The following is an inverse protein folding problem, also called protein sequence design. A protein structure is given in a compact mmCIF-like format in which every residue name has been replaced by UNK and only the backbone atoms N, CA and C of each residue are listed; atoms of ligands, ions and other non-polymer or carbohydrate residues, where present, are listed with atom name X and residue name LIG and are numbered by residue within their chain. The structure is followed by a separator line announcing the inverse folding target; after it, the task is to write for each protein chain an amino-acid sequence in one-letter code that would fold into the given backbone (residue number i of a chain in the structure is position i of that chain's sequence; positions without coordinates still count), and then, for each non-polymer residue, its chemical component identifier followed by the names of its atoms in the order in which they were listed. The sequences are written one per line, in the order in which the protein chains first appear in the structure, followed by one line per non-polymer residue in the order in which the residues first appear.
data_IF_098764594299
#
_entry.id   IF_098764594299
#
_cell.length_a   1.000
_cell.length_b   1.000
_cell.length_c   1.000
_cell.angle_alpha   90.00
_cell.angle_beta   90.00
_cell.angle_gamma   90.00
#
_symmetry.space_group_name_H-M   'P 1'
#
loop_
_entity.id
_entity.type
_entity.pdbx_description
1 polymer ?
#
# COMPACT_ATOMS: atom_id res chain seq x y z
N UNK A 1 51.03 44.69 -26.80
CA UNK A 1 52.20 44.13 -25.66
C UNK A 1 51.44 44.56 -24.42
N UNK A 2 51.55 43.35 -23.40
CA UNK A 2 51.59 43.18 -22.41
C UNK A 2 51.45 40.81 -21.99
N UNK A 3 52.28 40.06 -21.96
CA UNK A 3 52.23 38.77 -22.30
C UNK A 3 50.88 38.01 -21.13
N UNK A 4 50.57 36.41 -21.02
CA UNK A 4 49.90 35.72 -20.62
C UNK A 4 50.26 36.01 -19.11
N UNK A 5 49.89 35.80 -18.25
CA UNK A 5 50.60 35.07 -16.81
C UNK A 5 51.09 33.40 -16.66
N UNK A 6 52.35 33.18 -16.49
CA UNK A 6 52.35 31.84 -16.30
C UNK A 6 52.36 31.34 -14.71
N UNK A 7 52.02 29.82 -14.33
CA UNK A 7 51.94 29.14 -13.09
C UNK A 7 52.83 28.42 -13.01
N UNK A 8 53.50 28.85 -11.88
CA UNK A 8 54.50 27.89 -11.37
C UNK A 8 53.82 26.79 -10.31
N UNK A 9 54.76 25.65 -10.07
CA UNK A 9 54.03 24.43 -9.75
C UNK A 9 55.10 24.72 -8.63
N UNK A 10 55.06 24.81 -6.98
CA UNK A 10 55.77 24.41 -5.70
C UNK A 10 54.59 23.37 -4.89
N UNK A 11 55.63 22.59 -5.04
CA UNK A 11 55.07 20.93 -4.22
C UNK A 11 55.08 21.53 -2.33
N UNK A 12 53.75 21.51 -2.09
CA UNK A 12 53.52 21.53 -0.94
C UNK A 12 53.78 19.89 0.19
N UNK A 13 54.13 19.76 0.99
CA UNK A 13 54.69 18.54 1.79
C UNK A 13 53.98 17.83 2.45
N UNK A 14 53.82 16.71 2.48
CA UNK A 14 52.77 15.45 2.99
C UNK A 14 53.41 15.67 5.08
N UNK A 15 51.56 16.11 5.27
CA UNK A 15 51.99 15.65 7.04
C UNK A 15 51.23 14.49 7.12
N UNK A 16 51.80 13.03 7.24
CA UNK A 16 51.33 12.02 8.11
C UNK A 16 50.93 12.56 9.44
N UNK A 17 49.48 12.73 9.91
CA UNK A 17 49.03 12.27 11.22
C UNK A 17 48.57 10.90 11.52
N UNK A 18 49.53 10.35 12.29
CA UNK A 18 49.02 8.38 12.68
C UNK A 18 48.19 8.83 13.74
N UNK A 19 47.04 8.29 13.33
CA UNK A 19 45.82 8.11 14.47
C UNK A 19 45.71 6.64 14.71
N UNK A 20 46.09 6.39 16.09
CA UNK A 20 46.12 5.29 16.97
C UNK A 20 45.25 4.78 17.06
N UNK A 21 44.57 3.73 16.39
CA UNK A 21 43.46 3.09 16.68
C UNK A 21 43.86 2.12 18.01
N UNK A 22 42.65 2.65 19.23
CA UNK A 22 42.50 1.82 20.16
C UNK A 22 41.59 1.00 20.32
N UNK A 23 41.78 -0.72 19.69
CA UNK A 23 40.45 -1.62 19.47
C UNK A 23 40.39 -2.75 20.78
N UNK A 24 39.47 -2.11 21.64
CA UNK A 24 38.78 -3.25 22.63
C UNK A 24 38.17 -3.92 22.01
N UNK A 25 38.43 -5.52 22.33
CA UNK A 25 37.54 -6.49 22.11
C UNK A 25 36.56 -6.92 23.12
N UNK A 26 35.19 -6.50 22.24
CA UNK A 26 34.09 -6.86 23.21
C UNK A 26 34.26 -8.29 23.69
N UNK A 27 33.51 -8.85 24.94
CA UNK A 27 33.57 -10.08 24.88
C UNK A 27 32.40 -10.97 23.97
N UNK A 28 32.46 -12.31 23.82
CA UNK A 28 31.47 -13.21 23.16
C UNK A 28 30.12 -13.10 23.86
N UNK A 29 29.02 -12.71 23.51
CA UNK A 29 27.60 -13.22 23.36
C UNK A 29 27.48 -14.65 24.22
N UNK A 30 26.63 -15.05 25.67
CA UNK A 30 26.23 -16.34 25.22
C UNK A 30 25.38 -16.84 24.51
N UNK A 31 24.94 -17.87 24.16
CA UNK A 31 24.01 -18.63 22.97
C UNK A 31 22.63 -18.31 23.65
N UNK A 32 21.55 -18.41 22.94
CA UNK A 32 20.58 -18.90 23.41
C UNK A 32 20.25 -19.89 23.30
N UNK A 33 19.68 -20.40 24.57
CA UNK A 33 18.90 -21.70 24.64
C UNK A 33 17.72 -22.07 24.01
N UNK A 34 17.80 -23.12 23.27
CA UNK A 34 16.60 -23.81 22.51
C UNK A 34 15.70 -24.23 23.10
N UNK A 35 14.44 -23.49 23.52
CA UNK A 35 13.18 -23.91 24.09
C UNK A 35 12.29 -24.90 23.41
N UNK A 36 12.54 -26.09 23.45
CA UNK A 36 11.56 -27.02 22.64
C UNK A 36 10.55 -26.60 22.49
N UNK A 37 10.19 -26.79 21.08
CA UNK A 37 8.40 -26.74 20.61
C UNK A 37 7.74 -27.61 21.49
N UNK A 38 6.22 -27.09 21.36
CA UNK A 38 5.62 -28.52 22.07
C UNK A 38 4.96 -28.56 20.72
N UNK A 39 4.43 -29.97 21.04
CA UNK A 39 3.54 -31.15 19.97
C UNK A 39 2.63 -30.48 19.54
N UNK A 40 2.27 -30.73 18.22
CA UNK A 40 0.59 -29.84 17.90
C UNK A 40 -0.32 -30.93 18.40
N UNK A 41 -1.15 -30.13 18.68
CA UNK A 41 -2.80 -30.46 19.51
C UNK A 41 -3.45 -30.78 18.33
N UNK A 42 -4.48 -32.52 18.04
CA UNK A 42 -4.75 -33.30 17.79
C UNK A 42 -6.07 -32.33 17.40
N UNK A 43 -6.59 -31.74 16.43
CA UNK A 43 -8.29 -31.34 16.14
C UNK A 43 -8.90 -32.03 15.49
N UNK A 44 -10.23 -32.64 16.60
CA UNK A 44 -11.11 -33.68 16.23
C UNK A 44 -12.02 -33.12 15.63
N UNK A 45 -12.64 -33.51 14.00
CA UNK A 45 -13.42 -32.75 13.46
C UNK A 45 -15.00 -32.81 14.33
N UNK A 46 -15.50 -31.55 13.90
CA UNK A 46 -16.89 -31.27 14.69
C UNK A 46 -17.54 -32.03 13.86
N UNK A 47 -19.40 -32.66 14.63
CA UNK A 47 -20.35 -33.18 13.72
C UNK A 47 -21.07 -32.53 13.12
N UNK A 48 -21.28 -32.88 12.04
CA UNK A 48 -22.47 -32.62 10.45
C UNK A 48 -23.36 -32.35 11.04
N UNK A 49 -23.99 -31.03 11.09
CA UNK A 49 -25.47 -31.13 11.04
C UNK A 49 -26.41 -31.15 9.94
N UNK A 50 -27.52 -31.66 10.42
CA UNK A 50 -28.54 -32.29 9.31
C UNK A 50 -29.10 -31.65 8.67
N UNK A 51 -29.29 -31.63 7.14
CA UNK A 51 -30.18 -30.77 6.41
C UNK A 51 -31.39 -30.62 7.15
N UNK A 52 -31.95 -28.79 7.31
CA UNK A 52 -33.62 -28.96 7.17
C UNK A 52 -34.17 -29.22 6.40
N UNK A 53 -35.76 -29.34 6.41
CA UNK A 53 -37.01 -29.94 5.68
C UNK A 53 -36.98 -28.89 4.54
N UNK A 54 -37.37 -29.42 3.44
CA UNK A 54 -37.88 -28.37 2.17
C UNK A 54 -39.37 -27.77 2.89
N UNK A 55 -39.63 -26.35 1.90
CA UNK A 55 -40.76 -26.26 2.14
C UNK A 55 -41.29 -26.34 0.64
N UNK A 56 -42.48 -26.51 1.17
CA UNK A 56 -43.49 -26.97 0.25
C UNK A 56 -43.87 -25.98 -0.74
N UNK A 57 -44.80 -26.08 -2.07
CA UNK A 57 -44.67 -25.24 -2.82
C UNK A 57 -46.38 -24.95 -2.76
N UNK A 58 -46.01 -23.18 -3.02
CA UNK A 58 -47.43 -22.25 -3.25
C UNK A 58 -47.64 -22.95 -4.32
N UNK A 59 -49.22 -22.70 -4.21
CA UNK A 59 -50.97 -23.55 -4.98
C UNK A 59 -50.65 -21.87 -5.86
N UNK A 60 -51.43 -21.89 -7.14
CA UNK A 60 -51.26 -20.52 -7.75
C UNK A 60 -52.45 -20.11 -8.18
N UNK A 61 -53.75 -20.92 -7.13
CA UNK A 61 -54.92 -20.02 -7.37
C UNK A 61 -55.83 -19.76 -6.09
N UNK A 62 -55.10 -19.08 -5.63
CA UNK A 62 -56.24 -17.82 -4.73
C UNK A 62 -56.40 -16.27 -5.49
N UNK A 63 -57.44 -16.50 -4.98
CA UNK A 63 -58.04 -14.86 -5.65
C UNK A 63 -57.52 -14.15 -4.66
N UNK A 64 -57.31 -12.69 -5.07
CA UNK A 64 -57.19 -11.45 -4.58
C UNK A 64 -58.06 -10.76 -3.89
N UNK A 65 -57.90 -10.96 -2.43
CA UNK A 65 -58.84 -10.36 -1.76
C UNK A 65 -58.42 -8.67 -1.32
N UNK A 66 -59.73 -7.55 -1.17
CA UNK A 66 -59.74 -6.21 -1.14
C UNK A 66 -58.93 -5.36 -0.58
N UNK A 67 -58.33 -4.28 -0.97
CA UNK A 67 -57.44 -3.29 0.14
C UNK A 67 -59.08 -2.77 0.62
N UNK A 68 -59.20 -2.12 2.25
CA UNK A 68 -60.03 -1.67 3.01
C UNK A 68 -59.62 -0.15 2.82
N UNK A 69 -60.73 0.71 2.96
CA UNK A 69 -60.38 2.24 2.53
C UNK A 69 -59.93 2.80 3.87
N UNK A 70 -58.90 3.78 3.75
CA UNK A 70 -58.49 4.93 4.65
C UNK A 70 -59.36 5.75 5.00
N UNK A 71 -59.53 6.29 6.80
CA UNK A 71 -59.92 6.99 7.25
C UNK A 71 -59.56 8.04 6.95
N UNK A 72 -60.22 9.33 7.41
CA UNK A 72 -59.78 10.71 7.41
C UNK A 72 -58.94 11.20 8.76
N UNK A 73 -57.92 12.21 8.56
CA UNK A 73 -57.01 12.87 9.59
C UNK A 73 -57.74 13.37 10.67
N UNK A 74 -57.30 13.98 11.78
CA UNK A 74 -57.33 14.68 12.72
C UNK A 74 -56.26 15.80 12.64
N UNK A 75 -56.05 17.32 12.59
CA UNK A 75 -56.15 18.27 13.54
C UNK A 75 -54.55 17.82 13.67
N UNK A 76 -53.48 19.18 13.88
CA UNK A 76 -52.09 19.75 13.93
C UNK A 76 -52.31 19.69 15.62
N UNK A 77 -51.46 19.17 15.63
CA UNK A 77 -50.68 19.81 17.13
C UNK A 77 -49.27 19.74 16.52
N UNK A 78 -48.48 20.57 16.88
CA UNK A 78 -46.79 20.89 16.36
C UNK A 78 -46.57 19.83 17.34
N UNK A 79 -45.31 18.95 17.72
CA UNK A 79 -44.19 18.86 18.60
C UNK A 79 -43.00 19.79 18.51
N UNK A 80 -43.30 20.61 19.55
CA UNK A 80 -42.13 21.25 20.59
C UNK A 80 -40.77 20.68 19.70
N UNK A 81 -40.07 21.70 18.77
CA UNK A 81 -38.94 21.59 18.52
C UNK A 81 -37.52 21.94 19.54
N UNK A 82 -37.73 20.74 20.39
CA UNK A 82 -36.66 21.01 21.24
C UNK A 82 -35.01 21.13 20.61
N UNK A 83 -34.97 22.18 20.35
CA UNK A 83 -33.34 22.46 20.08
C UNK A 83 -32.53 21.65 21.01
N UNK A 84 -32.19 20.89 21.22
CA UNK A 84 -30.92 20.08 21.38
C UNK A 84 -30.37 20.06 20.90
N UNK A 85 -29.12 20.46 20.18
CA UNK A 85 -28.10 19.84 19.14
C UNK A 85 -27.49 18.66 19.74
N UNK A 86 -27.94 17.68 19.82
CA UNK A 86 -26.85 16.93 20.08
C UNK A 86 -25.67 16.78 20.09
N UNK A 87 -24.68 16.65 20.66
CA UNK A 87 -23.42 16.57 20.37
C UNK A 87 -23.37 15.11 19.52
N UNK A 88 -22.44 15.13 17.91
CA UNK A 88 -22.67 14.16 17.42
C UNK A 88 -21.67 12.93 18.55
N UNK A 89 -22.63 11.92 19.02
CA UNK A 89 -22.08 10.36 19.39
C UNK A 89 -21.44 9.83 18.35
N UNK A 90 -20.03 10.09 18.24
CA UNK A 90 -19.49 8.54 17.74
C UNK A 90 -18.27 9.30 16.90
N UNK A 91 -17.76 8.43 16.43
CA UNK A 91 -16.26 8.60 15.50
C UNK A 91 -15.93 9.55 14.81
N UNK A 92 -15.07 10.63 15.28
CA UNK A 92 -14.50 11.81 14.58
C UNK A 92 -13.42 11.87 13.17
N UNK A 93 -13.81 12.30 12.00
CA UNK A 93 -13.31 12.48 11.16
C UNK A 93 -12.95 14.40 11.12
N UNK A 94 -11.63 14.61 11.25
CA UNK A 94 -11.56 15.71 10.66
C UNK A 94 -10.66 15.76 9.80
N UNK A 95 -10.86 17.04 8.71
CA UNK A 95 -10.34 17.07 7.21
C UNK A 95 -9.36 18.48 7.85
N UNK A 96 -7.94 18.02 7.86
CA UNK A 96 -7.39 18.98 8.22
C UNK A 96 -6.63 20.20 6.62
N UNK A 97 -6.74 21.12 6.25
CA UNK A 97 -6.31 22.21 5.56
C UNK A 97 -5.20 21.27 4.02
N UNK A 98 -6.58 21.00 3.52
CA UNK A 98 -5.71 20.37 2.12
C UNK A 98 -4.82 21.54 1.38
N UNK A 99 -3.49 20.91 0.48
CA UNK A 99 -2.53 21.14 0.20
C UNK A 99 -2.22 20.73 -1.52
N UNK A 100 -1.23 21.66 -2.19
CA UNK A 100 -1.01 20.85 -3.24
C UNK A 100 0.34 20.46 -2.92
N UNK A 101 0.90 19.37 -3.98
CA UNK A 101 1.81 18.36 -3.80
C UNK A 101 3.31 19.33 -3.15
N UNK A 102 3.89 19.04 -2.65
CA UNK A 102 4.87 19.61 -1.91
C UNK A 102 4.97 21.05 -1.12
N UNK A 103 3.63 21.81 -0.91
CA UNK A 103 3.58 22.78 -0.29
C UNK A 103 2.75 22.09 0.98
N UNK A 104 3.27 21.17 1.60
CA UNK A 104 3.16 20.97 2.89
C UNK A 104 3.34 21.89 3.88
N UNK A 105 2.01 22.14 4.68
CA UNK A 105 2.46 23.38 6.34
C UNK A 105 3.93 23.12 6.94
N UNK A 106 4.79 23.58 7.09
CA UNK A 106 5.90 23.45 7.96
C UNK A 106 5.26 23.52 9.48
N UNK A 107 5.62 22.93 10.39
CA UNK A 107 5.06 22.96 11.90
C UNK A 107 6.03 24.61 12.80
N UNK A 108 5.14 24.75 13.10
CA UNK A 108 5.81 26.19 14.05
C UNK A 108 6.70 25.69 15.18
N UNK A 109 7.59 24.95 15.06
CA UNK A 109 8.52 24.81 16.28
C UNK A 109 8.17 23.38 16.63
N UNK A 110 8.68 22.72 17.86
CA UNK A 110 8.76 21.19 18.30
C UNK A 110 7.65 21.03 18.82
N UNK A 111 7.06 21.78 19.35
CA UNK A 111 5.34 21.26 19.69
C UNK A 111 4.57 21.19 18.85
N UNK A 112 4.39 21.55 17.50
CA UNK A 112 3.44 21.08 16.54
C UNK A 112 4.17 19.99 15.74
N UNK A 113 5.72 19.95 15.44
CA UNK A 113 6.18 18.70 14.91
C UNK A 113 5.60 17.66 15.86
N UNK A 114 6.25 17.66 16.80
CA UNK A 114 5.99 16.52 17.76
C UNK A 114 3.87 15.88 17.82
N UNK A 115 3.10 16.94 17.81
CA UNK A 115 1.97 16.61 17.80
C UNK A 115 1.46 16.12 16.27
N UNK A 116 2.22 16.51 15.61
CA UNK A 116 2.06 16.40 14.11
C UNK A 116 2.77 14.58 13.88
N UNK A 117 3.99 14.39 14.27
CA UNK A 117 4.60 13.15 14.33
C UNK A 117 3.62 11.98 15.21
N UNK A 118 3.23 12.72 16.44
CA UNK A 118 2.20 11.40 17.33
C UNK A 118 0.80 11.02 16.57
N UNK A 119 0.16 12.16 15.32
CA UNK A 119 -1.64 11.92 14.74
C UNK A 119 -0.35 11.23 13.43
N UNK A 120 0.70 11.16 13.11
CA UNK A 120 1.18 10.09 11.99
C UNK A 120 1.34 9.03 12.60
N UNK A 121 1.99 8.19 13.75
CA UNK A 121 2.00 7.71 14.29
C UNK A 121 1.03 6.74 14.13
N UNK A 122 -0.05 7.38 14.84
CA UNK A 122 -1.48 6.80 15.27
C UNK A 122 -1.13 5.85 16.31
N UNK A 123 -2.32 4.76 16.60
CA UNK A 123 -2.02 4.06 17.49
C UNK A 123 -3.72 2.79 17.30
N UNK A 124 -3.30 1.89 17.84
CA UNK A 124 -4.90 1.05 17.86
C UNK A 124 -5.28 0.64 19.28
N UNK A 125 -4.85 1.19 20.18
CA UNK A 125 -4.72 0.63 21.74
C UNK A 125 -4.05 -0.54 22.25
N UNK A 126 -3.64 -0.50 23.36
CA UNK A 126 -3.09 -1.22 24.30
C UNK A 126 -3.22 -2.38 25.30
N UNK A 127 -3.39 -4.09 24.75
CA UNK A 127 -2.72 -4.16 24.08
C UNK A 127 -3.11 -4.05 22.47
N UNK A 128 -2.70 -3.95 21.21
CA UNK A 128 -3.31 -3.80 19.90
C UNK A 128 -4.46 -4.95 19.57
N UNK A 129 -5.48 -4.86 19.17
CA UNK A 129 -6.45 -5.82 18.98
C UNK A 129 -5.86 -6.42 17.31
N UNK A 130 -6.29 -7.61 16.78
CA UNK A 130 -5.69 -8.21 16.45
C UNK A 130 -6.47 -7.49 15.19
N UNK A 131 -5.66 -7.53 13.78
CA UNK A 131 -6.28 -7.02 12.81
C UNK A 131 -6.97 -8.27 12.20
N UNK A 132 -8.32 -7.95 11.69
CA UNK A 132 -9.28 -8.72 11.25
C UNK A 132 -8.65 -9.64 9.66
N UNK A 133 -8.98 -10.82 9.42
CA UNK A 133 -8.32 -11.44 8.62
C UNK A 133 -8.52 -10.87 7.02
N UNK A 134 -7.61 -10.57 6.01
CA UNK A 134 -7.24 -9.66 5.35
C UNK A 134 -8.22 -9.88 4.44
N UNK A 135 -8.83 -9.21 3.76
CA UNK A 135 -9.65 -8.88 2.24
C UNK A 135 -9.01 -8.77 1.28
N UNK A 136 -8.85 -9.91 0.32
CA UNK A 136 -8.28 -10.13 -0.74
C UNK A 136 -6.78 -10.20 -0.34
N UNK A 137 -5.80 -9.74 -1.72
CA UNK A 137 -4.40 -9.78 -1.87
C UNK A 137 -4.25 -8.21 -2.70
N UNK A 138 -3.33 -7.81 -1.68
CA UNK A 138 -3.46 -6.11 -2.35
C UNK A 138 -2.24 -6.19 -3.16
N UNK A 139 -1.11 -6.57 -3.00
CA UNK A 139 -0.39 -6.72 -3.83
C UNK A 139 0.11 -7.46 -4.78
N UNK A 140 0.97 -6.91 -5.75
CA UNK A 140 1.03 -7.89 -6.60
C UNK A 140 1.21 -9.53 -6.16
N UNK A 141 1.13 -10.38 -6.84
CA UNK A 141 1.67 -11.57 -6.50
C UNK A 141 2.65 -12.20 -7.86
N UNK A 142 3.79 -12.39 -7.10
CA UNK A 142 5.05 -12.49 -7.86
C UNK A 142 5.01 -14.49 -7.58
N UNK A 143 5.48 -15.33 -8.58
CA UNK A 143 6.06 -16.49 -8.35
C UNK A 143 6.83 -16.67 -9.49
N UNK A 144 8.20 -17.24 -8.65
CA UNK A 144 9.40 -17.50 -9.48
C UNK A 144 9.60 -19.23 -9.71
N UNK A 145 9.37 -20.12 -10.48
CA UNK A 145 9.50 -21.24 -10.57
C UNK A 145 10.64 -22.06 -11.49
N UNK A 146 11.39 -22.88 -10.78
CA UNK A 146 12.60 -23.15 -11.58
C UNK A 146 12.06 -24.38 -12.84
N UNK A 147 11.90 -24.65 -13.97
CA UNK A 147 11.45 -25.67 -14.64
C UNK A 147 12.67 -26.50 -14.64
N UNK A 148 13.25 -26.52 -16.25
CA UNK A 148 14.48 -27.40 -16.45
C UNK A 148 16.21 -27.03 -15.97
N UNK A 149 16.94 -27.69 -15.08
CA UNK A 149 17.97 -27.32 -14.60
C UNK A 149 18.62 -28.61 -15.07
N UNK A 150 19.82 -27.82 -16.04
CA UNK A 150 21.57 -29.26 -17.09
C UNK A 150 22.44 -29.10 -15.67
N UNK A 151 23.26 -29.37 -15.25
CA UNK A 151 24.08 -29.56 -14.34
C UNK A 151 23.79 -30.25 -13.05
N UNK A 152 25.26 -30.08 -11.84
CA UNK A 152 24.68 -30.26 -11.09
C UNK A 152 23.63 -29.72 -10.10
N UNK A 153 23.65 -29.06 -10.38
CA UNK A 153 22.71 -27.80 -9.53
C UNK A 153 21.30 -28.97 -9.45
N UNK A 154 20.54 -28.88 -7.97
CA UNK A 154 19.30 -29.36 -7.41
C UNK A 154 18.45 -28.22 -7.96
N UNK A 155 17.25 -28.44 -8.25
CA UNK A 155 16.29 -27.60 -8.71
C UNK A 155 16.15 -27.22 -7.48
N UNK A 156 15.60 -27.89 -6.45
CA UNK A 156 14.62 -26.80 -5.39
C UNK A 156 16.06 -26.51 -4.43
N UNK A 157 17.28 -26.47 -4.71
CA UNK A 157 18.22 -25.55 -4.13
C UNK A 157 18.41 -24.14 -4.90
N UNK A 158 18.12 -23.93 -6.25
CA UNK A 158 17.97 -23.06 -7.33
C UNK A 158 16.79 -22.15 -7.37
N UNK A 159 15.39 -23.23 -6.95
CA UNK A 159 14.32 -22.34 -6.54
C UNK A 159 14.18 -21.73 -5.54
N UNK A 160 14.49 -22.29 -4.19
CA UNK A 160 14.77 -21.60 -2.99
C UNK A 160 15.72 -20.10 -3.12
N UNK A 161 16.55 -20.29 -3.70
CA UNK A 161 17.76 -19.33 -3.95
C UNK A 161 17.30 -17.91 -4.62
N UNK A 162 16.67 -18.94 -6.09
CA UNK A 162 15.80 -17.53 -7.22
C UNK A 162 14.53 -17.05 -6.83
N UNK A 163 13.54 -17.24 -5.76
CA UNK A 163 12.52 -17.22 -5.23
C UNK A 163 13.02 -15.96 -3.57
N UNK A 164 13.83 -16.10 -3.27
CA UNK A 164 14.58 -15.19 -2.46
C UNK A 164 15.12 -13.93 -2.93
N UNK A 165 16.10 -14.67 -3.93
CA UNK A 165 16.67 -13.49 -4.66
C UNK A 165 16.25 -12.43 -5.67
N UNK A 166 15.34 -13.12 -6.48
CA UNK A 166 14.51 -12.37 -7.80
C UNK A 166 13.24 -12.14 -7.43
N UNK A 167 13.05 -11.86 -6.18
CA UNK A 167 11.11 -11.45 -5.97
C UNK A 167 11.05 -9.96 -6.15
N UNK A 168 12.48 -8.98 -5.01
CA UNK A 168 12.42 -8.07 -5.28
C UNK A 168 12.77 -7.58 -6.51
N UNK A 169 13.46 -8.03 -7.55
CA UNK A 169 14.02 -7.57 -8.40
C UNK A 169 12.69 -7.75 -9.66
N UNK A 170 12.20 -8.25 -9.73
CA UNK A 170 10.48 -9.13 -10.24
C UNK A 170 9.18 -7.88 -10.00
N UNK A 171 9.31 -7.37 -9.08
CA UNK A 171 8.62 -5.87 -8.24
C UNK A 171 9.03 -4.98 -9.23
N UNK A 172 10.27 -4.53 -8.76
CA UNK A 172 10.57 -3.60 -8.84
C UNK A 172 10.81 -3.22 -10.92
N UNK A 173 11.14 -4.08 -11.69
CA UNK A 173 10.50 -4.02 -13.11
C UNK A 173 9.05 -4.34 -13.23
N UNK A 174 8.19 -4.91 -12.81
CA UNK A 174 6.72 -5.01 -12.84
C UNK A 174 6.44 -3.54 -12.53
N UNK A 175 6.39 -3.02 -11.35
CA UNK A 175 6.17 -1.86 -10.68
C UNK A 175 5.39 -0.38 -11.19
N UNK A 176 6.30 -0.04 -12.21
CA UNK A 176 5.73 0.83 -12.82
C UNK A 176 5.45 1.02 -14.02
N UNK A 177 5.02 -0.11 -14.34
CA UNK A 177 3.90 -0.41 -15.47
C UNK A 177 2.51 -0.83 -15.27
N UNK A 178 2.72 -1.79 -13.91
CA UNK A 178 1.61 -2.18 -13.68
C UNK A 178 0.90 -1.02 -12.57
N UNK A 179 2.05 0.31 -12.61
CA UNK A 179 1.16 1.82 -12.11
C UNK A 179 0.27 2.18 -13.44
N UNK A 180 0.84 1.81 -14.38
CA UNK A 180 0.00 2.35 -15.93
C UNK A 180 -0.73 1.55 -16.31
N UNK A 181 -0.74 0.71 -16.03
CA UNK A 181 -1.42 -0.71 -16.68
C UNK A 181 -1.97 -1.34 -15.60
N UNK A 182 -2.65 -1.51 -14.73
CA UNK A 182 -3.35 -1.84 -13.48
C UNK A 182 -3.75 -3.48 -13.36
N UNK A 183 -3.98 -3.91 -14.95
CA UNK A 183 -4.68 -4.97 -15.63
C UNK A 183 -3.07 -5.60 -16.29
N UNK A 184 -1.68 -5.29 -15.93
CA UNK A 184 -0.59 -5.99 -16.93
C UNK A 184 -0.30 -7.10 -16.31
N UNK A 185 -0.19 -8.28 -16.61
CA UNK A 185 -0.20 -9.73 -16.43
C UNK A 185 -0.15 -10.59 -17.31
N UNK A 186 0.86 -12.01 -16.32
CA UNK A 186 1.32 -13.22 -17.57
C UNK A 186 2.57 -12.88 -17.00
N UNK A 187 3.91 -14.15 -17.96
CA UNK A 187 4.64 -14.84 -17.24
C UNK A 187 5.55 -14.22 -18.63
N UNK A 188 7.05 -14.78 -18.05
CA UNK A 188 8.07 -14.61 -18.86
C UNK A 188 8.98 -15.58 -18.38
N UNK A 189 9.52 -16.67 -19.71
CA UNK A 189 10.46 -17.93 -19.29
C UNK A 189 12.01 -17.23 -20.06
N UNK A 190 12.46 -17.12 -18.94
CA UNK A 190 14.41 -16.80 -18.86
C UNK A 190 15.25 -18.31 -18.52
N UNK A 191 16.17 -18.49 -20.02
CA UNK A 191 16.96 -19.12 -19.55
C UNK A 191 18.30 -18.61 -18.97
N UNK A 192 18.88 -19.07 -18.45
CA UNK A 192 20.45 -18.73 -17.39
C UNK A 192 21.68 -19.56 -17.89
N UNK A 193 22.24 -19.03 -17.99
CA UNK A 193 23.90 -19.72 -17.99
C UNK A 193 24.70 -19.58 -16.90
N UNK A 194 25.24 -20.39 -16.20
CA UNK A 194 25.59 -20.53 -14.83
C UNK A 194 27.46 -20.57 -15.03
N UNK A 195 28.38 -20.11 -14.43
CA UNK A 195 29.67 -20.42 -14.61
C UNK A 195 30.03 -21.25 -13.74
N UNK A 196 31.29 -22.11 -13.53
CA UNK A 196 31.73 -22.71 -12.47
C UNK A 196 31.71 -22.27 -10.96
N UNK A 197 31.88 -21.08 -11.14
CA UNK A 197 31.74 -20.24 -9.40
C UNK A 197 29.93 -20.18 -9.11
N UNK A 198 29.25 -20.39 -9.61
CA UNK A 198 27.62 -20.45 -9.40
C UNK A 198 27.16 -18.86 -9.87
N UNK A 199 27.94 -17.76 -10.78
CA UNK A 199 27.28 -16.92 -10.87
C UNK A 199 27.09 -17.11 -12.56
N UNK A 200 25.99 -16.11 -12.83
CA UNK A 200 25.10 -15.88 -14.01
C UNK A 200 26.13 -15.65 -14.98
N UNK A 201 26.11 -15.81 -16.10
CA UNK A 201 26.87 -15.43 -16.81
C UNK A 201 26.19 -14.74 -18.24
N UNK A 202 24.88 -15.76 -18.47
CA UNK A 202 23.86 -15.07 -19.69
C UNK A 202 22.74 -15.19 -18.70
N UNK A 203 21.98 -14.31 -19.51
CA UNK A 203 20.11 -14.19 -19.18
C UNK A 203 19.47 -13.55 -20.35
N UNK A 204 18.57 -14.66 -20.84
CA UNK A 204 17.99 -14.26 -22.23
C UNK A 204 16.32 -14.64 -21.84
N UNK A 205 15.26 -13.96 -22.31
CA UNK A 205 14.05 -14.13 -21.92
C UNK A 205 13.80 -15.49 -23.36
N UNK A 206 12.81 -16.81 -23.17
CA UNK A 206 13.20 -17.33 -24.09
C UNK A 206 11.32 -17.25 -24.91
N UNK A 207 10.49 -16.88 -24.08
CA UNK A 207 9.03 -16.96 -24.34
C UNK A 207 8.23 -16.03 -23.29
N UNK A 208 7.42 -15.35 -23.79
CA UNK A 208 6.60 -14.35 -22.87
C UNK A 208 5.31 -13.99 -22.76
N UNK A 209 4.40 -14.45 -22.01
CA UNK A 209 2.76 -13.70 -22.80
C UNK A 209 2.47 -12.19 -21.83
N UNK A 210 3.58 -11.50 -21.36
CA UNK A 210 3.60 -10.00 -21.24
C UNK A 210 3.66 -9.24 -22.08
N UNK A 211 2.39 -8.59 -22.19
CA UNK A 211 2.21 -7.18 -22.86
C UNK A 211 3.01 -5.98 -22.98
N UNK A 212 4.32 -6.21 -22.50
CA UNK A 212 5.57 -5.27 -22.46
C UNK A 212 6.86 -5.61 -21.88
N UNK A 213 7.19 -5.21 -23.58
CA UNK A 213 8.25 -5.52 -23.77
C UNK A 213 9.57 -5.18 -22.75
N UNK A 214 9.82 -3.76 -22.72
CA UNK A 214 10.26 -3.50 -21.91
C UNK A 214 10.39 -3.90 -20.28
N UNK A 215 9.58 -4.45 -19.41
CA UNK A 215 9.31 -5.47 -18.31
C UNK A 215 10.09 -6.41 -18.62
N UNK A 216 9.68 -7.99 -19.74
CA UNK A 216 10.53 -8.46 -20.28
C UNK A 216 11.97 -8.25 -20.09
N UNK A 217 12.52 -6.92 -20.81
CA UNK A 217 13.82 -7.29 -20.85
C UNK A 217 14.34 -6.85 -19.67
N UNK A 218 13.82 -5.75 -18.66
CA UNK A 218 14.06 -5.68 -16.83
C UNK A 218 14.53 -7.12 -16.59
N UNK A 219 13.25 -7.81 -16.35
CA UNK A 219 13.37 -9.44 -15.69
C UNK A 219 14.64 -10.49 -15.97
N UNK A 220 14.79 -10.29 -17.76
CA UNK A 220 16.19 -10.93 -18.23
C UNK A 220 17.39 -10.62 -17.73
N UNK A 221 17.73 -9.29 -17.58
CA UNK A 221 18.69 -8.30 -17.39
C UNK A 221 19.16 -8.71 -15.51
N UNK A 222 17.79 -8.62 -14.68
CA UNK A 222 17.83 -8.76 -13.77
C UNK A 222 18.23 -10.19 -12.95
N UNK A 223 17.71 -10.81 -13.74
CA UNK A 223 18.14 -12.68 -13.73
C UNK A 223 19.90 -12.67 -13.47
N UNK A 224 20.27 -11.80 -13.86
CA UNK A 224 21.64 -11.89 -14.15
C UNK A 224 22.31 -11.69 -12.63
N UNK A 225 21.86 -11.07 -11.60
CA UNK A 225 22.37 -10.74 -10.70
C UNK A 225 22.08 -12.15 -9.73
N UNK A 226 21.28 -12.61 -10.12
CA UNK A 226 21.18 -14.36 -9.07
C UNK A 226 22.78 -14.69 -8.89
N UNK A 227 22.96 -15.43 -7.75
CA UNK A 227 24.25 -15.83 -7.31
C UNK A 227 23.46 -17.39 -6.89
N UNK A 228 23.84 -18.51 -7.65
CA UNK A 228 24.09 -19.79 -7.40
C UNK A 228 25.12 -20.62 -6.69
N UNK A 229 25.02 -21.82 -5.95
CA UNK A 229 25.50 -22.73 -5.83
C UNK A 229 27.04 -22.92 -6.97
N UNK A 230 27.58 -23.60 -6.57
CA UNK A 230 29.37 -23.98 -7.43
C UNK A 230 28.55 -25.00 -8.51
N UNK A 231 28.85 -24.97 -9.87
CA UNK A 231 28.06 -25.71 -10.72
C UNK A 231 29.25 -25.95 -12.16
N UNK A 232 28.74 -26.67 -12.99
CA UNK A 232 29.77 -27.14 -13.43
C UNK A 232 29.74 -25.85 -15.00
N UNK A 233 30.72 -25.49 -15.65
CA UNK A 233 30.66 -24.34 -16.19
C UNK A 233 29.83 -24.93 -17.57
N UNK A 234 28.86 -23.60 -17.98
CA UNK A 234 27.55 -23.73 -18.98
C UNK A 234 26.35 -24.60 -18.14
N UNK A 235 26.54 -24.83 -17.19
CA UNK A 235 24.90 -24.91 -16.51
C UNK A 235 24.05 -24.22 -16.96
N UNK A 236 22.87 -24.80 -17.06
CA UNK A 236 21.32 -24.13 -17.71
C UNK A 236 20.60 -24.07 -17.08
N UNK A 237 19.60 -23.04 -16.74
CA UNK A 237 18.46 -22.85 -15.68
C UNK A 237 17.41 -22.62 -16.91
N UNK A 238 16.17 -23.15 -16.49
CA UNK A 238 14.78 -22.45 -16.93
C UNK A 238 14.25 -21.68 -15.69
N UNK A 239 14.53 -20.54 -15.64
CA UNK A 239 13.33 -19.72 -14.74
C UNK A 239 12.00 -19.52 -15.40
N UNK A 240 10.97 -19.44 -14.50
CA UNK A 240 9.62 -19.13 -14.90
C UNK A 240 9.06 -18.21 -13.92
N UNK A 241 9.07 -16.41 -14.64
CA UNK A 241 8.63 -15.38 -13.73
C UNK A 241 6.87 -15.04 -13.87
N UNK A 242 6.48 -15.29 -13.18
CA UNK A 242 5.00 -14.67 -13.54
C UNK A 242 4.56 -13.78 -12.38
N UNK A 243 3.85 -12.81 -12.83
CA UNK A 243 3.24 -11.32 -11.90
C UNK A 243 1.62 -11.71 -12.53
N UNK A 244 0.88 -11.28 -11.00
CA UNK A 244 -0.36 -11.23 -11.53
C UNK A 244 -0.72 -9.63 -10.93
N UNK A 245 -1.94 -8.57 -11.22
CA UNK A 245 -2.14 -7.63 -10.27
C UNK A 245 -2.52 -8.11 -8.61
N UNK A 246 -2.41 -6.78 -8.40
CA UNK A 246 -3.20 -7.37 -6.55
C UNK A 246 -4.42 -6.67 -7.06
N UNK A 247 -5.31 -6.70 -5.87
CA UNK A 247 -6.53 -6.24 -6.12
C UNK A 247 -6.58 -4.15 -6.24
N UNK A 248 -5.41 -3.79 -5.66
CA UNK A 248 -5.11 -2.32 -5.60
C UNK A 248 -4.10 -2.04 -6.40
N UNK A 249 -4.77 -0.13 -6.80
CA UNK A 249 -3.79 0.03 -7.70
C UNK A 249 -2.40 0.39 -6.89
N UNK A 250 -0.99 0.06 -7.86
CA UNK A 250 0.50 0.28 -7.52
C UNK A 250 1.03 1.69 -7.27
N UNK A 251 1.25 2.28 -6.33
CA UNK A 251 1.30 3.42 -5.59
C UNK A 251 3.06 3.90 -7.04
N UNK A 252 2.38 5.18 -7.85
CA UNK A 252 3.94 5.39 -8.30
C UNK A 252 5.07 6.05 -7.32
N UNK A 253 6.52 5.82 -7.92
CA UNK A 253 7.49 5.56 -7.18
C UNK A 253 7.52 7.21 -6.79
N UNK A 254 7.75 8.10 -6.04
CA UNK A 254 7.99 9.52 -5.58
C UNK A 254 8.85 9.84 -6.32
N UNK A 255 10.10 9.76 -7.16
CA UNK A 255 10.82 10.33 -8.03
C UNK A 255 10.06 10.56 -9.04
N UNK A 256 8.81 10.13 -9.52
CA UNK A 256 8.67 10.81 -10.75
C UNK A 256 6.59 11.52 -10.24
N UNK A 257 6.80 11.88 -8.80
CA UNK A 257 5.58 12.83 -8.61
C UNK A 257 5.87 14.38 -9.22
N UNK A 258 4.81 14.53 -9.57
CA UNK A 258 4.65 16.07 -9.62
C UNK A 258 3.61 17.00 -9.52
N UNK A 259 3.55 17.97 -9.20
CA UNK A 259 1.91 18.46 -8.18
C UNK A 259 1.10 19.07 -9.36
N UNK A 260 1.34 19.15 -10.75
CA UNK A 260 0.60 19.16 -11.63
C UNK A 260 0.42 21.01 -12.24
N UNK A 261 0.34 21.31 -13.51
CA UNK A 261 -0.11 22.41 -13.57
C UNK A 261 -1.23 23.56 -12.96
N UNK A 262 -2.30 22.28 -12.90
CA UNK A 262 -3.47 22.87 -12.37
C UNK A 262 -3.72 23.75 -11.31
N UNK A 263 -4.81 24.45 -10.45
CA UNK A 263 -5.03 24.67 -9.31
C UNK A 263 -6.67 24.77 -8.61
N UNK A 264 -6.32 24.41 -7.33
CA UNK A 264 -8.24 24.51 -6.75
C UNK A 264 -7.74 25.16 -5.37
N UNK A 265 -9.04 25.71 -5.47
CA UNK A 265 -9.20 26.51 -3.90
C UNK A 265 -9.16 25.51 -2.57
N UNK A 266 -8.19 25.62 -1.64
CA UNK A 266 -8.28 24.35 -0.29
C UNK A 266 -9.78 23.94 -0.08
N UNK A 267 -10.80 25.24 -0.20
CA UNK A 267 -11.95 25.38 0.54
C UNK A 267 -12.95 24.65 -0.30
N UNK A 268 -12.54 24.42 -1.69
CA UNK A 268 -13.52 23.81 -3.00
C UNK A 268 -12.83 22.36 -2.68
N UNK A 269 -12.04 21.66 -2.51
CA UNK A 269 -10.69 20.62 -1.79
C UNK A 269 -11.51 20.32 -0.67
N UNK A 270 -11.55 20.79 0.05
CA UNK A 270 -12.51 20.29 1.45
C UNK A 270 -13.95 19.96 1.34
N UNK A 271 -14.64 20.96 0.77
CA UNK A 271 -16.00 20.97 0.37
C UNK A 271 -16.42 19.63 -0.15
N UNK A 272 -15.50 19.21 -1.64
CA UNK A 272 -15.85 17.66 -2.21
C UNK A 272 -15.68 17.00 -1.16
N UNK A 273 -14.17 16.74 -0.34
CA UNK A 273 -13.97 15.82 0.16
C UNK A 273 -15.15 16.11 1.89
N UNK A 274 -15.58 16.71 1.91
CA UNK A 274 -16.45 16.85 2.88
C UNK A 274 -17.75 15.40 2.82
N UNK A 275 -18.29 15.95 1.79
CA UNK A 275 -19.24 15.28 0.62
C UNK A 275 -18.84 13.58 1.26
N UNK A 276 -18.12 13.19 1.20
CA UNK A 276 -17.26 11.98 0.67
C UNK A 276 -17.19 11.41 2.53
N UNK A 277 -17.59 12.31 3.72
CA UNK A 277 -17.58 11.55 5.16
C UNK A 277 -18.62 10.67 5.64
N UNK A 278 -19.62 10.61 5.18
CA UNK A 278 -20.38 9.58 5.39
C UNK A 278 -19.90 7.98 5.30
N UNK A 279 -19.43 7.84 3.42
CA UNK A 279 -18.77 6.91 3.62
C UNK A 279 -17.40 6.50 3.81
N UNK A 280 -15.90 7.59 4.44
CA UNK A 280 -15.52 7.26 4.81
C UNK A 280 -15.31 7.49 6.25
N UNK A 281 -16.21 7.84 7.05
CA UNK A 281 -17.12 7.45 8.35
C UNK A 281 -17.19 5.94 8.44
N UNK A 282 -18.09 5.31 7.47
CA UNK A 282 -18.33 3.93 7.56
C UNK A 282 -17.87 2.60 7.62
N UNK A 283 -16.42 3.16 7.01
CA UNK A 283 -15.06 2.48 6.92
C UNK A 283 -14.27 2.55 8.72
N UNK A 284 -14.51 3.87 8.68
CA UNK A 284 -13.93 3.56 10.18
C UNK A 284 -14.54 3.19 11.27
N UNK A 285 -16.07 2.95 11.44
CA UNK A 285 -16.78 1.74 12.36
C UNK A 285 -16.58 0.86 12.32
N UNK A 286 -16.66 0.70 10.94
CA UNK A 286 -15.97 -0.89 10.64
C UNK A 286 -14.70 -1.45 11.47
N UNK A 287 -13.80 -0.35 11.00
CA UNK A 287 -12.30 -0.75 11.73
C UNK A 287 -12.05 -0.31 13.29
N UNK A 288 -13.61 0.48 14.11
CA UNK A 288 -13.26 0.27 15.13
C UNK A 288 -14.10 -1.14 16.37
N UNK A 289 -14.74 -1.43 15.39
CA UNK A 289 -15.25 -3.22 15.77
C UNK A 289 -13.90 -3.76 16.02
N UNK A 290 -12.86 -3.62 15.54
CA UNK A 290 -11.87 -4.67 15.60
C UNK A 290 -10.94 -3.64 16.41
N UNK A 291 -10.85 -2.60 16.79
CA UNK A 291 -9.89 -2.20 17.42
C UNK A 291 -10.34 -0.70 18.00
N UNK A 292 -11.21 -0.52 18.95
CA UNK A 292 -12.10 0.32 19.66
C UNK A 292 -11.39 1.68 20.19
N UNK A 293 -9.88 1.67 20.23
CA UNK A 293 -8.75 2.67 20.23
C UNK A 293 -7.97 3.52 19.10
N UNK A 294 -8.71 2.64 18.05
CA UNK A 294 -7.88 3.10 16.80
C UNK A 294 -7.50 5.00 16.45
N UNK A 295 -7.02 5.67 16.29
CA UNK A 295 -7.03 6.95 15.85
C UNK A 295 -5.48 7.25 15.35
N UNK A 296 -5.12 7.80 14.20
CA UNK A 296 -4.39 8.39 13.70
C UNK A 296 -4.71 9.58 12.59
N UNK A 297 -3.67 9.61 11.74
CA UNK A 297 -3.52 11.04 10.67
C UNK A 297 -3.89 9.99 9.68
N UNK A 298 -4.70 10.26 8.35
CA UNK A 298 -4.28 9.39 7.16
C UNK A 298 -4.46 10.37 6.04
N UNK A 299 -2.89 10.61 5.62
CA UNK A 299 -2.84 11.71 4.47
C UNK A 299 -3.16 11.15 3.44
N UNK A 300 -4.25 11.36 2.50
CA UNK A 300 -4.73 10.89 1.15
C UNK A 300 -4.18 11.97 0.10
N UNK A 301 -3.29 11.47 -0.98
CA UNK A 301 -2.12 11.97 -2.52
C UNK A 301 -3.79 11.84 -3.01
N UNK A 302 -4.14 12.49 -3.92
CA UNK A 302 -5.13 12.42 -4.79
C UNK A 302 -4.19 12.72 -6.21
N UNK A 303 -4.49 12.46 -7.61
CA UNK A 303 -4.47 13.33 -8.64
C UNK A 303 -5.91 13.38 -9.32
N UNK A 304 -5.67 14.34 -9.78
CA UNK A 304 -7.03 15.15 -10.22
C UNK A 304 -6.65 15.28 -11.71
N UNK A 305 -7.87 14.91 -12.90
CA UNK A 305 -7.44 15.65 -14.10
C UNK A 305 -8.19 17.04 -14.28
N UNK A 306 -7.46 17.37 -16.05
CA UNK A 306 -8.22 18.40 -15.84
C UNK A 306 -9.53 18.54 -16.06
N UNK A 307 -10.27 17.29 -16.04
CA UNK A 307 -12.03 17.43 -15.90
C UNK A 307 -11.99 17.11 -14.71
N UNK A 308 -11.64 16.91 -13.73
CA UNK A 308 -11.71 17.07 -12.27
C UNK A 308 -11.99 15.61 -11.60
N UNK A 309 -12.20 14.61 -12.68
CA UNK A 309 -12.09 13.42 -12.35
C UNK A 309 -10.67 12.91 -11.49
N UNK A 310 -11.28 11.65 -10.62
CA UNK A 310 -10.00 11.48 -9.60
C UNK A 310 -9.44 9.89 -10.61
N UNK A 311 -8.23 9.85 -10.75
CA UNK A 311 -7.95 8.76 -11.24
C UNK A 311 -6.29 8.24 -10.32
N UNK A 312 -5.85 8.91 -9.38
CA UNK A 312 -5.28 8.07 -8.44
C UNK A 312 -5.66 9.01 -6.90
N UNK A 313 -5.58 7.32 -6.25
CA UNK A 313 -5.61 7.85 -4.59
C UNK A 313 -4.54 7.35 -3.54
N UNK A 314 -3.54 7.41 -3.45
CA UNK A 314 -2.64 7.28 -2.31
C UNK A 314 -2.32 7.36 -0.99
N UNK A 315 -2.07 6.63 -0.47
CA UNK A 315 -1.84 7.30 1.30
C UNK A 315 -0.02 7.50 1.37
N UNK A 316 -0.04 9.43 1.66
CA UNK A 316 0.89 10.05 1.49
C UNK A 316 1.51 10.29 3.00
N UNK A 317 2.57 10.78 3.35
CA UNK A 317 3.66 11.49 4.76
C UNK A 317 3.17 10.28 6.22
N UNK A 318 2.25 9.51 6.31
CA UNK A 318 1.43 8.94 7.04
C UNK A 318 2.09 7.32 6.85
N UNK A 319 1.38 6.47 7.73
CA UNK A 319 1.25 5.13 7.66
C UNK A 319 0.05 4.95 8.61
N UNK A 320 -0.85 5.29 8.42
CA UNK A 320 -2.26 4.70 9.60
C UNK A 320 -2.45 3.33 9.93
N UNK A 321 -2.30 3.36 11.07
CA UNK A 321 -2.56 2.23 11.57
C UNK A 321 -3.01 0.65 11.26
N UNK A 322 -4.12 1.22 10.85
CA UNK A 322 -5.52 0.43 9.74
C UNK A 322 -5.45 0.18 8.37
N UNK A 323 -4.40 -0.83 8.02
CA UNK A 323 -4.76 -1.20 6.48
C UNK A 323 -5.96 -1.17 5.73
N UNK A 324 -6.89 -1.89 6.47
CA UNK A 324 -8.51 -2.17 5.96
C UNK A 324 -8.91 -0.59 5.65
N UNK A 325 -8.89 -0.21 6.94
CA UNK A 325 -9.45 1.28 6.83
C UNK A 325 -8.83 2.08 5.51
N UNK A 326 -7.53 1.95 5.85
CA UNK A 326 -6.64 3.08 4.59
C UNK A 326 -7.66 2.24 3.30
N UNK A 327 -7.36 1.25 3.09
CA UNK A 327 -7.78 0.55 1.46
C UNK A 327 -9.50 0.79 1.20
N UNK A 328 -10.21 1.25 2.56
CA UNK A 328 -11.91 0.98 2.18
C UNK A 328 -11.90 2.53 2.06
N UNK A 329 -11.06 3.70 2.41
CA UNK A 329 -11.09 4.97 2.37
C UNK A 329 -10.69 5.35 1.16
N UNK A 330 -9.12 4.61 0.64
CA UNK A 330 -8.47 4.38 -0.65
C UNK A 330 -9.77 4.50 -1.74
N UNK A 331 -10.28 3.42 -1.57
CA UNK A 331 -11.15 2.72 -2.83
C UNK A 331 -12.30 4.31 -3.12
N UNK A 332 -13.27 3.96 -1.82
CA UNK A 332 -13.77 5.77 -2.10
C UNK A 332 -13.78 6.79 -2.15
N UNK A 333 -12.27 6.99 -1.59
CA UNK A 333 -11.26 8.25 -2.18
C UNK A 333 -11.68 8.34 -4.12
N UNK A 334 -11.27 7.47 -4.58
CA UNK A 334 -11.21 7.40 -6.27
C UNK A 334 -12.60 7.24 -6.83
N UNK A 335 -13.20 7.16 -6.32
CA UNK A 335 -15.19 7.13 -6.54
C UNK A 335 -15.30 8.83 -6.67
N UNK A 336 -14.59 9.50 -5.95
CA UNK A 336 -14.51 10.87 -5.60
C UNK A 336 -14.63 11.92 -7.18
N UNK A 337 -15.33 13.21 -7.30
CA UNK A 337 -14.91 13.61 -8.47
C UNK A 337 -14.79 15.34 -7.96
N UNK A 338 -13.88 16.32 -8.20
CA UNK A 338 -13.35 17.53 -7.75
C UNK A 338 -13.76 18.47 -8.98
N UNK A 339 -14.19 19.85 -8.58
CA UNK A 339 -14.15 20.69 -9.24
C UNK A 339 -13.32 20.47 -10.70
N UNK A 340 -13.18 20.72 -11.68
CA UNK A 340 -12.34 20.97 -12.66
C UNK A 340 -10.87 21.63 -12.36
N UNK A 341 -10.10 21.49 -12.01
CA UNK A 341 -8.39 22.43 -11.83
C UNK A 341 -8.26 23.43 -12.99
N UNK A 342 -7.94 24.68 -12.72
CA UNK A 342 -7.72 25.94 -13.44
C UNK A 342 -5.91 25.70 -14.28
N UNK A 343 -6.24 25.32 -15.59
CA UNK A 343 -4.72 25.06 -15.61
C UNK A 343 -4.19 23.66 -15.65
N UNK A 344 -4.95 23.23 -16.04
CA UNK A 344 -4.53 21.47 -16.34
C UNK A 344 -4.76 20.56 -15.42
N UNK A 345 -4.27 19.28 -15.00
CA UNK A 345 -3.67 18.01 -13.69
C UNK A 345 -3.51 18.55 -12.65
N UNK A 346 -3.72 18.15 -11.57
CA UNK A 346 -3.77 18.66 -10.39
C UNK A 346 -3.43 17.10 -9.46
N UNK A 347 -2.29 17.29 -8.46
CA UNK A 347 -2.19 16.58 -7.02
C UNK A 347 -1.95 17.43 -5.98
N UNK A 348 -2.74 17.09 -5.23
CA UNK A 348 -2.98 17.65 -3.33
C UNK A 348 -3.19 16.35 -2.53
N UNK A 349 -3.01 17.11 -2.06
CA UNK A 349 -3.13 15.87 -0.19
C UNK A 349 -4.21 16.44 0.60
N UNK A 350 -4.90 15.32 0.86
CA UNK A 350 -5.55 15.83 2.45
C UNK A 350 -5.82 15.08 3.64
N UNK A 351 -5.20 15.58 4.43
CA UNK A 351 -4.93 14.75 5.30
C UNK A 351 -6.27 14.46 6.24
N UNK A 352 -6.90 13.42 6.94
CA UNK A 352 -7.47 13.19 7.71
C UNK A 352 -7.26 12.73 8.93
N UNK A 353 -7.44 13.33 10.55
CA UNK A 353 -7.12 12.96 12.12
C UNK A 353 -9.09 12.51 12.35
N UNK A 354 -8.19 11.03 12.51
CA UNK A 354 -9.57 10.36 12.65
C UNK A 354 -9.23 9.95 14.26
N UNK A 355 -10.64 9.96 15.16
CA UNK A 355 -10.46 9.55 16.20
C UNK A 355 -11.46 8.86 16.66
N UNK A 356 -11.35 8.13 17.81
CA UNK A 356 -12.78 6.97 17.89
C UNK A 356 -13.59 8.15 19.08
N UNK A 357 -13.14 9.45 19.73
CA UNK A 357 -13.98 10.83 20.55
C UNK A 357 -14.83 10.87 20.11
N UNK A 358 -15.79 11.85 20.17
CA UNK A 358 -16.71 12.29 19.31
C UNK A 358 -15.73 13.70 19.03
N UNK A 359 -16.34 14.33 17.92
CA UNK A 359 -15.13 15.69 17.75
C UNK A 359 -15.58 17.08 18.66
N UNK A 360 -14.70 17.17 19.26
CA UNK A 360 -15.27 18.52 19.65
C UNK A 360 -15.72 19.69 19.09
N UNK A 361 -16.83 20.44 19.05
CA UNK A 361 -17.31 21.26 18.03
C UNK A 361 -16.08 22.62 18.28
N UNK A 362 -15.44 22.81 17.26
CA UNK A 362 -14.72 23.73 17.52
C UNK A 362 -14.41 24.93 17.86
N UNK A 363 -13.55 25.34 18.48
CA UNK A 363 -13.15 26.59 18.81
C UNK A 363 -12.62 28.03 17.57
#
# INVERSE_FOLDING_TARGET
MKPPFAIDPRPLLAAAVALSACTAAAPPRPAPQASGLPAPAVVRPAPVAAPAPAAAPLDPRAPAAASPPVPDAPAELSPAVDGEGGVPHGPSIEIEPPYKLGQHRVPRGQAEAAERDRWNAGGRGDPPAPPPPAEGHPLPRIIVDIGKVKGPLKARDVERIARRHLWIHVYSCYRLRAYRDPSLHGKTTVRLTVSRSGKVTGARATASTLSAPDVVSCLAERARSLSLPRAKAGSTVVATLQVYPGDDPVEPPASVLAPGTGELQPEAIAAAAAEALPAWRSCYEAALAGAPALWGRLAIRFHVTDSGAVDEAFEAESRFPDERLTRCVLRRARALTFPAPEGGDLRFVVPLRLSPDPQSPGR
#
